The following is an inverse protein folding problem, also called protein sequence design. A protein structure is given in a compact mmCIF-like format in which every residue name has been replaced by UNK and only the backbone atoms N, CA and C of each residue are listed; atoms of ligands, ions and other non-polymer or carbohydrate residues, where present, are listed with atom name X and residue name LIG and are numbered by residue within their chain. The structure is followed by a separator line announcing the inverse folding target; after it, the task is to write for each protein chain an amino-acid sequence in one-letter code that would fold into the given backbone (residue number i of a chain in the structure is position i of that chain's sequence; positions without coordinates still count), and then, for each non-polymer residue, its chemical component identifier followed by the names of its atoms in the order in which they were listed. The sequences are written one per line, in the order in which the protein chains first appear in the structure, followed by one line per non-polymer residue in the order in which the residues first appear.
data_IF_744666648720
#
_entry.id   IF_744666648720
#
_cell.length_a   1.000
_cell.length_b   1.000
_cell.length_c   1.000
_cell.angle_alpha   90.00
_cell.angle_beta   90.00
_cell.angle_gamma   90.00
#
_symmetry.space_group_name_H-M   'P 1'
#
loop_
_entity.id
_entity.type
_entity.pdbx_description
1 polymer ?
#
# COMPACT_ATOMS: atom_id res chain seq x y z
N UNK A 1 -1.36 -0.53 8.71
CA UNK A 1 -1.71 -0.61 7.29
C UNK A 1 -0.97 -1.51 6.88
N UNK A 2 -1.90 -3.10 6.34
CA UNK A 2 -1.06 -3.69 5.52
C UNK A 2 -0.97 -2.87 3.82
N UNK A 3 0.02 -2.90 3.19
CA UNK A 3 -0.03 -2.27 1.93
C UNK A 3 -1.32 -2.81 0.99
N UNK A 4 -2.02 -1.45 0.51
CA UNK A 4 -3.33 -2.07 -0.03
C UNK A 4 -2.94 -2.63 -1.06
N UNK A 5 -2.85 -3.66 -1.58
CA UNK A 5 -2.49 -4.05 -3.11
C UNK A 5 -3.56 -3.90 -3.73
N UNK A 6 -3.86 -3.02 -4.92
CA UNK A 6 -4.48 -3.10 -6.15
C UNK A 6 -3.70 -3.60 -7.44
N UNK A 7 -4.20 -5.04 -7.42
CA UNK A 7 -3.72 -5.69 -8.43
C UNK A 7 -4.36 -5.68 -9.76
N UNK A 8 -6.02 -5.60 -9.70
CA UNK A 8 -6.65 -5.76 -10.53
C UNK A 8 -8.49 -5.64 -10.20
N UNK A 9 -8.41 -4.31 -10.51
CA UNK A 9 -9.96 -3.79 -10.20
C UNK A 9 -10.54 -3.09 -11.84
N UNK A 10 -12.05 -3.81 -11.98
CA UNK A 10 -12.04 -3.00 -13.02
C UNK A 10 -13.59 -2.49 -12.44
N UNK A 11 -13.25 -1.40 -13.04
CA UNK A 11 -14.56 -0.46 -12.22
C UNK A 11 -15.12 0.13 -13.67
N UNK A 12 -16.29 0.42 -13.28
CA UNK A 12 -17.57 0.74 -14.53
C UNK A 12 -17.09 2.40 -14.91
N UNK A 13 -17.68 2.47 -16.11
CA UNK A 13 -17.71 4.10 -16.22
C UNK A 13 -18.00 4.80 -15.56
N UNK A 14 -19.36 4.60 -15.30
CA UNK A 14 -20.74 5.33 -14.43
C UNK A 14 -20.43 5.17 -12.84
N UNK A 15 -19.08 4.18 -12.89
CA UNK A 15 -18.30 4.97 -11.43
C UNK A 15 -17.24 5.97 -11.38
N UNK A 16 -16.92 5.71 -12.38
CA UNK A 16 -15.71 6.91 -12.45
C UNK A 16 -16.28 8.22 -12.43
N UNK A 17 -17.69 8.27 -13.12
CA UNK A 17 -18.81 9.84 -13.53
C UNK A 17 -18.92 10.11 -12.12
N UNK A 18 -19.07 9.15 -11.28
CA UNK A 18 -19.57 9.82 -9.58
C UNK A 18 -18.59 9.75 -8.71
N UNK A 19 -17.10 9.25 -8.59
CA UNK A 19 -16.48 9.54 -7.91
C UNK A 19 -15.39 10.25 -8.30
N UNK A 20 -15.07 10.28 -9.58
CA UNK A 20 -14.11 11.28 -10.46
C UNK A 20 -12.83 9.97 -10.79
N UNK A 21 -12.55 10.72 -11.72
CA UNK A 21 -10.79 9.79 -12.38
C UNK A 21 -9.74 10.01 -10.82
N UNK A 22 -8.90 9.17 -11.56
CA UNK A 22 -7.21 9.58 -10.51
C UNK A 22 -6.42 10.66 -10.32
N UNK A 23 -6.53 11.14 -8.73
CA UNK A 23 -5.63 12.30 -8.38
C UNK A 23 -4.12 12.22 -9.24
N UNK A 24 -3.78 12.69 -10.23
CA UNK A 24 -2.48 12.83 -10.72
C UNK A 24 -1.88 13.86 -9.58
N UNK A 25 -2.31 14.45 -8.32
CA UNK A 25 -1.31 15.01 -7.48
C UNK A 25 -0.63 13.90 -6.77
N UNK A 26 -1.10 12.97 -6.86
CA UNK A 26 -0.45 11.64 -6.60
C UNK A 26 -0.06 10.78 -7.60
N UNK A 27 1.43 10.82 -6.92
CA UNK A 27 2.32 9.89 -8.21
C UNK A 27 2.14 7.97 -7.81
N UNK A 28 2.27 8.15 -6.57
CA UNK A 28 2.60 6.66 -6.24
C UNK A 28 1.18 5.97 -5.97
N UNK A 29 0.63 6.98 -4.66
CA UNK A 29 -0.60 6.53 -4.02
C UNK A 29 -1.82 6.88 -4.31
N UNK A 30 -2.04 7.18 -6.36
CA UNK A 30 -3.38 7.47 -6.49
C UNK A 30 -4.37 6.49 -6.62
N UNK A 31 -3.60 5.19 -6.91
CA UNK A 31 -4.62 3.87 -6.39
C UNK A 31 -5.22 3.91 -5.16
N UNK A 32 -4.70 4.22 -4.02
CA UNK A 32 -5.36 4.44 -2.72
C UNK A 32 -6.22 5.35 -2.84
N UNK A 33 -6.06 6.56 -2.86
CA UNK A 33 -6.90 7.70 -2.92
C UNK A 33 -7.72 7.24 -4.12
N UNK A 34 -8.16 6.73 -4.84
CA UNK A 34 -9.10 6.24 -5.90
C UNK A 34 -10.12 5.17 -4.67
N UNK A 35 -9.22 4.21 -3.94
CA UNK A 35 -10.08 2.95 -3.12
C UNK A 35 -11.03 3.79 -1.98
N UNK A 36 -10.28 5.05 -1.63
CA UNK A 36 -10.88 5.38 -0.25
C UNK A 36 -12.12 6.21 -0.90
N UNK A 37 -12.21 6.56 -2.31
CA UNK A 37 -13.56 6.97 -2.63
C UNK A 37 -14.46 5.96 -3.04
N UNK A 38 -13.98 5.12 -3.65
CA UNK A 38 -14.52 3.58 -3.69
C UNK A 38 -15.17 2.74 -2.46
N UNK A 39 -14.74 3.10 -1.49
CA UNK A 39 -14.99 2.48 -0.32
C UNK A 39 -16.78 2.36 -0.16
N UNK A 40 -17.45 2.68 -0.69
CA UNK A 40 -18.91 3.07 -0.80
C UNK A 40 -19.75 2.24 -1.82
N UNK A 41 -19.09 1.95 -2.99
CA UNK A 41 -19.57 1.46 -3.68
C UNK A 41 -19.60 0.14 -3.70
N UNK A 42 -20.73 -0.53 -4.50
CA UNK A 42 -20.99 -1.65 -4.40
C UNK A 42 -19.87 -2.47 -5.49
N UNK A 43 -19.05 -3.70 -4.60
CA UNK A 43 -18.22 -4.56 -5.39
C UNK A 43 -18.48 -6.27 -5.16
N UNK A 44 -17.98 -6.71 -6.41
CA UNK A 44 -18.06 -8.32 -6.20
C UNK A 44 -16.20 -8.87 -6.18
N UNK A 45 -16.05 -9.37 -5.00
CA UNK A 45 -14.46 -10.47 -5.28
C UNK A 45 -15.07 -11.33 -5.99
N UNK A 46 -13.52 -11.57 -7.09
CA UNK A 46 -13.23 -13.12 -8.14
C UNK A 46 -12.71 -13.66 -6.95
N UNK A 47 -12.57 -14.26 -6.34
CA UNK A 47 -11.64 -15.07 -6.04
C UNK A 47 -10.54 -16.42 -6.54
N UNK A 48 -9.82 -15.40 -7.87
CA UNK A 48 -8.94 -16.45 -8.91
C UNK A 48 -7.84 -15.26 -8.60
N UNK A 49 -6.96 -15.94 -9.06
CA UNK A 49 -5.56 -15.54 -9.58
C UNK A 49 -5.88 -14.87 -11.21
N UNK A 50 -6.08 -13.26 -11.39
CA UNK A 50 -6.04 -12.81 -12.73
C UNK A 50 -4.71 -11.94 -13.31
N UNK A 51 -3.85 -11.46 -12.17
CA UNK A 51 -3.10 -10.68 -12.64
C UNK A 51 -1.94 -10.99 -11.56
N UNK A 52 -0.59 -11.20 -12.08
CA UNK A 52 0.83 -11.28 -11.48
C UNK A 52 1.41 -10.16 -11.31
N UNK A 53 1.78 -9.32 -10.54
CA UNK A 53 2.87 -8.24 -10.18
C UNK A 53 4.10 -8.49 -9.93
N UNK A 54 4.88 -7.71 -10.48
CA UNK A 54 6.16 -7.78 -10.37
C UNK A 54 6.35 -7.31 -9.27
N UNK A 55 7.46 -6.97 -8.09
CA UNK A 55 7.93 -6.56 -6.98
C UNK A 55 8.48 -5.63 -7.53
N UNK A 56 9.44 -4.97 -8.28
CA UNK A 56 10.47 -4.11 -8.80
C UNK A 56 9.12 -2.78 -9.41
N UNK A 57 8.54 -2.14 -9.22
CA UNK A 57 7.76 -1.34 -8.98
C UNK A 57 8.34 -0.22 -8.42
N UNK A 58 8.09 1.62 -8.89
CA UNK A 58 7.81 2.67 -8.41
C UNK A 58 8.34 2.92 -6.50
N UNK A 59 6.89 2.13 -6.35
CA UNK A 59 6.30 2.02 -4.89
C UNK A 59 7.87 1.47 -4.33
N UNK A 60 7.87 -0.01 -4.54
CA UNK A 60 9.30 -0.87 -4.13
C UNK A 60 10.26 0.15 -4.35
N UNK A 61 11.00 0.73 -5.12
CA UNK A 61 12.02 1.24 -5.29
C UNK A 61 12.14 3.15 -4.44
N UNK A 62 10.83 3.06 -4.47
CA UNK A 62 10.88 4.36 -3.23
C UNK A 62 9.51 4.54 -2.19
N UNK A 63 10.42 3.28 -1.42
CA UNK A 63 9.49 2.89 -0.79
C UNK A 63 9.13 3.73 0.65
N UNK A 64 9.75 4.81 0.83
CA UNK A 64 9.43 5.90 2.47
C UNK A 64 8.90 6.78 1.63
N UNK A 65 8.98 7.30 0.07
CA UNK A 65 7.90 8.30 -0.24
C UNK A 65 6.58 7.77 -0.43
N UNK A 66 6.66 6.67 -0.84
CA UNK A 66 5.36 5.70 -1.13
C UNK A 66 4.25 5.70 0.11
N UNK A 67 5.10 5.63 1.40
CA UNK A 67 4.81 5.30 2.89
C UNK A 67 3.85 7.26 3.33
N UNK A 68 4.61 7.99 2.93
CA UNK A 68 4.41 9.00 2.65
C UNK A 68 3.04 9.91 2.00
N UNK A 69 2.80 9.04 0.72
CA UNK A 69 2.03 10.01 0.10
C UNK A 69 0.84 8.96 0.63
N UNK A 70 0.96 7.61 0.82
CA UNK A 70 -0.37 6.89 1.32
C UNK A 70 -0.71 7.33 2.64
N UNK A 71 0.21 7.90 3.50
CA UNK A 71 -0.50 8.64 4.94
C UNK A 71 -0.92 9.95 4.63
N UNK A 72 -0.21 10.59 3.41
CA UNK A 72 -1.28 11.78 3.30
C UNK A 72 -2.97 11.77 2.37
N UNK A 73 -3.18 10.26 1.82
CA UNK A 73 -4.46 10.31 0.83
C UNK A 73 -4.94 9.69 2.46
N UNK A 74 -4.42 9.00 3.21
CA UNK A 74 -5.10 8.66 4.88
C UNK A 74 -5.56 9.56 5.21
N UNK A 75 -4.57 10.60 5.87
CA UNK A 75 -5.19 11.39 6.57
C UNK A 75 -6.26 12.76 6.14
N UNK A 76 -6.10 13.07 4.71
CA UNK A 76 -7.07 13.94 4.04
C UNK A 76 -8.29 12.95 4.00
N UNK A 77 -9.16 11.75 3.76
CA UNK A 77 -10.78 11.04 4.16
C UNK A 77 -10.48 10.88 5.42
N UNK A 78 -9.74 10.55 6.33
CA UNK A 78 -10.29 10.09 7.82
C UNK A 78 -9.73 10.74 8.83
N UNK A 79 -9.02 11.86 8.65
CA UNK A 79 -8.20 12.59 9.20
C UNK A 79 -6.67 11.94 10.36
N UNK A 80 -6.05 13.18 10.79
CA UNK A 80 -4.84 12.16 11.97
C UNK A 80 -5.10 11.33 12.46
N UNK A 81 -4.13 10.29 12.50
CA UNK A 81 -4.33 9.26 13.51
C UNK A 81 -2.96 8.87 13.95
N UNK A 82 -2.58 8.98 15.64
CA UNK A 82 -1.50 8.67 16.40
C UNK A 82 -1.24 7.01 15.68
N UNK A 83 -2.49 6.30 16.14
CA UNK A 83 -1.70 4.73 15.42
C UNK A 83 -1.35 4.79 13.97
N UNK A 84 -1.36 5.07 12.97
CA UNK A 84 -1.34 5.75 11.48
C UNK A 84 0.60 6.05 11.91
N UNK A 85 0.50 7.14 12.55
CA UNK A 85 1.96 7.93 12.89
C UNK A 85 3.02 6.70 13.85
N UNK A 86 2.61 6.17 14.96
CA UNK A 86 3.52 4.85 15.71
C UNK A 86 3.38 3.70 14.11
N UNK A 87 2.13 3.19 13.32
CA UNK A 87 2.71 2.08 12.70
C UNK A 87 3.82 2.59 11.53
N UNK A 88 3.43 4.15 11.60
CA UNK A 88 4.47 4.25 10.18
C UNK A 88 5.99 4.98 10.12
N UNK A 89 6.48 4.67 12.07
CA UNK A 89 7.29 5.20 12.00
C UNK A 89 7.91 3.59 12.73
N UNK A 90 6.77 2.97 13.34
CA UNK A 90 7.60 1.38 13.18
C UNK A 90 8.25 0.89 11.45
N UNK A 91 7.46 0.75 10.64
CA UNK A 91 7.88 0.69 9.40
C UNK A 91 9.11 1.32 8.66
N UNK A 92 9.27 2.52 8.94
CA UNK A 92 10.44 3.72 8.74
C UNK A 92 11.42 2.98 9.02
N UNK A 93 11.42 2.61 11.20
CA UNK A 93 12.61 1.65 11.71
C UNK A 93 13.39 0.50 11.58
N UNK A 94 11.73 -0.55 10.93
CA UNK A 94 12.06 -1.93 9.66
C UNK A 94 12.84 -1.59 8.21
N UNK A 95 12.06 -0.86 7.69
CA UNK A 95 13.53 -0.67 6.41
C UNK A 95 14.24 -0.19 6.87
N UNK A 96 15.14 0.98 7.18
CA UNK A 96 16.73 1.46 7.44
C UNK A 96 17.04 -0.16 8.49
N UNK A 97 16.55 -1.15 9.20
CA UNK A 97 17.09 -1.87 10.11
C UNK A 97 17.15 -2.95 8.98
N UNK A 98 16.47 -3.33 8.12
CA UNK A 98 16.81 -4.56 7.30
C UNK A 98 17.90 -3.98 6.15
N UNK A 99 18.42 -2.62 6.01
CA UNK A 99 19.30 -2.60 5.54
C UNK A 99 20.91 -2.74 6.14
N UNK A 100 20.62 -2.62 7.09
CA UNK A 100 21.80 -3.25 8.08
C UNK A 100 22.23 -4.90 8.21
N UNK A 101 23.60 -5.48 8.62
CA UNK A 101 23.75 -6.67 8.32
C UNK A 101 23.21 -7.10 9.22
N UNK A 102 22.77 -6.80 10.45
CA UNK A 102 22.34 -7.52 11.84
C UNK A 102 20.67 -7.99 11.06
N UNK A 103 19.80 -6.86 10.64
CA UNK A 103 18.69 -6.63 10.05
C UNK A 103 18.50 -7.81 8.99
N UNK A 104 19.31 -7.73 8.07
CA UNK A 104 19.55 -8.95 7.28
C UNK A 104 20.23 -10.33 7.78
N UNK A 105 20.69 -10.30 8.54
CA UNK A 105 20.64 -11.73 9.91
C UNK A 105 19.34 -12.47 10.24
N UNK A 106 18.89 -11.22 11.14
CA UNK A 106 17.34 -11.59 12.09
C UNK A 106 16.69 -12.03 10.75
N UNK A 107 16.68 -11.16 9.73
CA UNK A 107 15.62 -11.52 8.60
C UNK A 107 16.04 -13.04 7.59
N UNK A 108 17.21 -13.66 7.87
CA UNK A 108 17.12 -14.77 7.15
C UNK A 108 17.19 -16.17 8.50
N UNK A 109 17.64 -15.56 9.48
CA UNK A 109 17.04 -16.74 10.81
C UNK A 109 15.38 -16.51 10.59
N UNK A 110 14.88 -15.62 10.66
CA UNK A 110 13.26 -15.53 10.43
C UNK A 110 13.18 -16.48 9.09
N UNK A 111 13.69 -16.25 7.90
CA UNK A 111 13.22 -16.92 6.91
C UNK A 111 13.46 -18.53 7.11
N UNK A 112 14.40 -19.01 8.08
CA UNK A 112 14.41 -20.60 8.28
C UNK A 112 13.39 -21.20 9.06
N UNK A 113 12.94 -19.91 9.66
CA UNK A 113 12.07 -20.48 10.68
C UNK A 113 10.73 -20.59 10.18
N UNK A 114 10.73 -20.73 8.68
CA UNK A 114 9.29 -20.48 8.00
C UNK A 114 8.53 -19.54 8.78
N UNK A 115 8.48 -18.22 9.07
CA UNK A 115 7.91 -17.01 9.35
C UNK A 115 7.66 -15.98 8.85
N UNK A 116 8.39 -15.93 8.20
CA UNK A 116 8.70 -15.14 6.59
C UNK A 116 6.74 -14.96 6.16
N UNK A 117 6.46 -13.74 6.05
CA UNK A 117 5.10 -13.07 5.82
C UNK A 117 5.67 -12.99 4.36
N UNK A 118 4.66 -14.29 3.68
CA UNK A 118 4.46 -14.01 1.94
C UNK A 118 3.38 -12.76 1.59
#
# INVERSE_FOLDING_TARGET
MRSVSHPTWFVRKEVYDRVGMFNSEYKIAMDYDLMCRLADEPYGYLDKTIAVFDDAGISSSQYLRSLEENKKVYESYFGTSVLLRLWQWRLKTLHWLLKTPFGKWLFAVKKKAGLENW
#
